data_IF_442175590129
#
_entry.id   IF_442175590129
#
_cell.length_a   1.000
_cell.length_b   1.000
_cell.length_c   1.000
_cell.angle_alpha   90.00
_cell.angle_beta   90.00
_cell.angle_gamma   90.00
#
_symmetry.space_group_name_H-M   'P 1'
#
loop_
_entity.id
_entity.type
_entity.pdbx_description
1 polymer ?
#
# COMPACT_ATOMS: atom_id res chain seq x y z
N UNK A 1 -23.19 30.90 -68.10
CA UNK A 1 -24.72 30.72 -68.05
C UNK A 1 -25.39 29.45 -67.87
N UNK A 2 -25.59 29.11 -66.67
CA UNK A 2 -26.40 28.13 -66.39
C UNK A 2 -27.56 28.01 -65.05
N UNK A 3 -28.79 27.81 -65.34
CA UNK A 3 -30.16 27.33 -63.90
C UNK A 3 -31.02 26.82 -65.10
N UNK A 4 -31.60 25.95 -64.85
CA UNK A 4 -32.19 25.36 -63.11
C UNK A 4 -32.34 23.76 -62.96
N UNK A 5 -32.18 24.20 -61.43
CA UNK A 5 -32.51 22.81 -60.42
C UNK A 5 -33.86 22.82 -60.51
N UNK A 6 -34.78 21.83 -60.87
CA UNK A 6 -36.26 21.25 -60.15
C UNK A 6 -36.64 21.14 -58.58
N UNK A 7 -37.44 21.87 -58.22
CA UNK A 7 -37.92 21.71 -56.86
C UNK A 7 -38.99 20.52 -56.36
N UNK A 8 -38.91 20.21 -54.86
CA UNK A 8 -40.32 20.01 -54.22
C UNK A 8 -39.92 18.57 -53.92
N UNK A 9 -40.30 17.88 -53.23
CA UNK A 9 -40.88 16.96 -52.65
C UNK A 9 -41.18 16.40 -51.16
N UNK A 10 -41.41 17.19 -50.20
CA UNK A 10 -42.16 16.75 -48.99
C UNK A 10 -42.88 15.87 -48.83
N UNK A 11 -42.48 14.89 -48.38
CA UNK A 11 -43.21 13.64 -47.74
C UNK A 11 -42.78 12.96 -46.16
N UNK A 12 -43.60 14.13 -45.29
CA UNK A 12 -44.47 13.39 -43.24
C UNK A 12 -44.83 12.46 -43.63
N UNK A 13 -43.94 11.18 -43.15
CA UNK A 13 -44.58 10.01 -41.67
C UNK A 13 -43.47 9.52 -41.04
N UNK A 14 -44.19 9.03 -39.86
CA UNK A 14 -43.34 8.53 -39.15
C UNK A 14 -42.34 8.64 -38.03
N UNK A 15 -42.35 9.21 -37.25
CA UNK A 15 -43.09 8.55 -35.56
C UNK A 15 -41.66 7.21 -35.60
N UNK A 16 -40.90 7.95 -34.31
CA UNK A 16 -40.23 6.94 -33.28
C UNK A 16 -38.96 5.84 -33.64
N UNK A 17 -38.15 6.43 -33.82
CA UNK A 17 -37.14 5.30 -33.29
C UNK A 17 -35.80 5.73 -32.33
N UNK A 18 -36.30 4.90 -31.31
CA UNK A 18 -35.34 5.71 -29.93
C UNK A 18 -33.87 5.71 -29.93
N UNK A 19 -33.43 6.97 -30.03
CA UNK A 19 -31.84 6.47 -29.03
C UNK A 19 -31.96 7.47 -27.78
N UNK A 20 -31.45 7.11 -26.35
CA UNK A 20 -30.27 6.44 -26.43
C UNK A 20 -30.32 5.41 -25.49
N UNK A 21 -30.06 3.87 -25.79
CA UNK A 21 -29.29 2.67 -24.59
C UNK A 21 -28.58 2.85 -24.73
N UNK A 22 -27.02 3.60 -24.56
CA UNK A 22 -25.74 3.07 -24.85
C UNK A 22 -25.22 3.80 -23.54
N UNK A 23 -25.59 3.87 -22.76
CA UNK A 23 -24.93 4.48 -21.12
C UNK A 23 -24.88 3.74 -19.75
N UNK A 24 -24.95 2.14 -20.53
CA UNK A 24 -24.98 1.07 -19.14
C UNK A 24 -23.47 0.24 -19.07
N UNK A 25 -22.13 1.24 -19.41
CA UNK A 25 -21.03 0.71 -19.50
C UNK A 25 -20.45 0.32 -17.89
N UNK A 26 -20.91 -0.16 -17.44
CA UNK A 26 -20.11 -0.74 -16.13
C UNK A 26 -19.33 0.11 -15.42
N UNK A 27 -19.36 1.27 -14.46
CA UNK A 27 -18.47 1.28 -13.61
C UNK A 27 -18.60 0.53 -12.21
N UNK A 28 -18.30 -0.40 -11.95
CA UNK A 28 -17.63 -0.92 -10.77
C UNK A 28 -16.96 -0.47 -10.43
N UNK A 29 -17.09 0.83 -9.84
CA UNK A 29 -15.76 1.73 -9.09
C UNK A 29 -15.94 1.24 -8.11
N UNK A 30 -15.10 0.52 -7.28
CA UNK A 30 -14.85 -0.52 -5.77
C UNK A 30 -14.79 0.79 -5.24
N UNK A 31 -15.47 0.38 -3.73
CA UNK A 31 -15.50 1.58 -2.85
C UNK A 31 -14.08 1.99 -2.68
N UNK A 32 -13.91 2.83 -2.51
CA UNK A 32 -12.60 3.67 -1.82
C UNK A 32 -12.38 3.36 -0.84
N UNK A 33 -11.41 2.20 0.11
CA UNK A 33 -11.48 1.89 0.64
C UNK A 33 -10.85 2.74 1.65
N UNK A 34 -11.30 3.21 3.12
CA UNK A 34 -10.99 4.26 3.95
C UNK A 34 -9.64 4.02 4.18
N UNK A 35 -8.61 5.43 4.20
CA UNK A 35 -7.25 5.07 4.69
C UNK A 35 -6.99 4.75 6.03
N UNK A 36 -6.64 3.62 6.29
CA UNK A 36 -6.17 2.57 7.43
C UNK A 36 -5.29 3.49 7.96
N UNK A 37 -5.14 3.88 9.25
CA UNK A 37 -4.70 4.11 10.59
C UNK A 37 -3.62 3.02 10.98
N UNK A 38 -2.03 3.11 10.67
CA UNK A 38 -1.42 1.87 11.18
C UNK A 38 -0.89 2.66 12.86
N UNK A 39 -0.77 1.54 13.72
CA UNK A 39 0.08 2.15 14.85
C UNK A 39 1.04 2.32 14.94
N UNK A 40 1.55 3.52 15.59
CA UNK A 40 2.62 3.43 15.82
C UNK A 40 3.52 3.03 16.78
N UNK A 41 4.99 3.03 17.05
CA UNK A 41 5.65 2.23 17.89
C UNK A 41 5.39 3.26 18.98
N UNK A 42 5.33 2.22 20.43
CA UNK A 42 4.90 2.34 21.72
C UNK A 42 6.49 1.54 22.65
N UNK A 43 7.37 2.03 22.88
CA UNK A 43 8.61 1.68 23.28
C UNK A 43 8.56 1.26 24.59
N UNK A 44 7.25 1.85 25.49
CA UNK A 44 7.47 1.96 26.56
C UNK A 44 6.44 0.40 27.04
N UNK A 45 5.72 0.25 25.95
CA UNK A 45 4.66 -1.24 25.98
C UNK A 45 5.97 -2.11 25.96
N UNK A 46 5.91 -3.55 26.73
CA UNK A 46 6.59 -5.03 26.28
C UNK A 46 6.83 -5.30 24.74
N UNK A 47 8.17 -5.88 24.58
CA UNK A 47 7.96 -6.22 22.88
C UNK A 47 6.61 -7.27 22.64
N UNK A 48 6.34 -8.02 23.84
CA UNK A 48 5.33 -9.36 23.27
C UNK A 48 3.83 -8.64 23.06
N UNK A 49 3.53 -7.48 23.48
CA UNK A 49 2.27 -6.94 23.68
C UNK A 49 2.15 -5.86 22.96
N UNK A 50 3.36 -5.18 21.95
CA UNK A 50 3.28 -4.69 20.79
C UNK A 50 3.65 -5.14 19.57
N UNK A 51 4.02 -6.32 19.72
CA UNK A 51 4.22 -7.13 18.56
C UNK A 51 2.76 -7.56 18.05
N UNK A 52 1.80 -8.45 19.25
CA UNK A 52 0.61 -8.68 19.70
C UNK A 52 -0.25 -7.84 18.76
N UNK A 53 -0.07 -6.30 19.23
CA UNK A 53 -0.78 -5.75 19.18
C UNK A 53 -0.75 -4.90 17.47
N UNK A 54 0.59 -5.06 17.03
CA UNK A 54 0.71 -4.88 15.56
C UNK A 54 -0.03 -6.09 14.58
N UNK A 55 0.59 -7.38 14.88
CA UNK A 55 0.24 -8.37 14.33
C UNK A 55 -1.80 -8.55 13.95
N UNK A 56 -2.43 -7.44 15.19
CA UNK A 56 -3.84 -7.94 15.05
C UNK A 56 -4.11 -6.49 14.31
N UNK A 57 -3.32 -6.00 13.95
CA UNK A 57 -3.78 -4.65 12.90
C UNK A 57 -4.65 -5.43 11.93
N UNK A 58 -5.55 -5.12 11.29
CA UNK A 58 -6.13 -4.71 9.84
C UNK A 58 -5.50 -4.19 8.61
N UNK A 59 -5.70 -4.46 8.00
CA UNK A 59 -4.54 -4.45 6.60
C UNK A 59 -3.86 -4.50 6.57
N UNK A 60 -2.77 -5.34 7.66
CA UNK A 60 -1.29 -5.25 7.55
C UNK A 60 -1.00 -6.80 7.03
N UNK A 61 -0.40 -6.56 6.02
CA UNK A 61 0.16 -8.42 5.27
C UNK A 61 1.17 -8.74 5.51
N UNK A 62 0.94 -9.74 6.23
CA UNK A 62 2.85 -10.84 6.38
C UNK A 62 3.19 -11.07 5.27
N UNK A 63 4.50 -10.54 4.96
CA UNK A 63 5.21 -10.79 3.81
C UNK A 63 5.63 -12.51 3.61
N UNK A 64 6.15 -12.71 2.81
CA UNK A 64 6.18 -14.12 2.53
C UNK A 64 7.64 -14.20 3.51
N UNK A 65 7.71 -16.03 4.23
CA UNK A 65 8.67 -16.02 4.86
C UNK A 65 9.96 -16.19 4.28
N UNK A 66 11.02 -16.00 4.73
CA UNK A 66 12.13 -16.47 3.81
C UNK A 66 12.88 -17.14 4.66
N UNK A 67 13.15 -18.20 4.78
CA UNK A 67 13.76 -18.95 5.83
C UNK A 67 15.55 -18.49 6.16
N UNK A 68 15.79 -17.77 5.41
CA UNK A 68 17.35 -17.31 5.67
C UNK A 68 17.19 -16.08 6.40
N UNK A 69 15.65 -15.10 6.55
CA UNK A 69 15.59 -13.90 6.84
C UNK A 69 15.33 -14.38 8.75
N UNK A 70 15.95 -13.77 9.71
CA UNK A 70 15.41 -14.44 11.16
C UNK A 70 14.18 -13.26 11.54
N UNK A 71 14.02 -12.96 10.45
CA UNK A 71 13.01 -11.78 10.92
C UNK A 71 11.59 -11.86 9.79
N UNK A 72 10.21 -11.10 11.10
CA UNK A 72 8.90 -11.27 10.31
C UNK A 72 8.90 -9.56 9.74
N UNK A 73 8.14 -9.71 8.60
CA UNK A 73 7.78 -8.45 7.94
C UNK A 73 6.62 -8.34 7.65
N UNK A 74 5.60 -7.19 7.82
CA UNK A 74 4.53 -7.08 7.72
C UNK A 74 4.44 -5.69 6.91
N UNK A 75 3.48 -5.49 6.11
CA UNK A 75 3.61 -4.49 5.33
C UNK A 75 1.78 -4.12 5.25
N UNK A 76 1.83 -2.48 5.19
CA UNK A 76 0.36 -1.91 5.36
C UNK A 76 0.05 -2.26 3.56
N UNK A 77 -1.24 -2.40 3.64
CA UNK A 77 -2.04 -2.62 2.13
C UNK A 77 -1.65 -1.57 1.28
N UNK A 78 -1.29 0.34 1.97
CA UNK A 78 -1.22 0.82 0.81
C UNK A 78 0.21 0.92 0.50
N UNK A 79 0.91 0.04 1.42
CA UNK A 79 2.72 0.06 1.18
C UNK A 79 3.32 1.23 1.50
N UNK A 80 2.73 2.25 2.62
CA UNK A 80 3.49 3.04 2.83
C UNK A 80 3.91 2.76 3.93
N UNK A 81 3.32 1.90 5.01
CA UNK A 81 4.24 1.20 6.25
C UNK A 81 4.95 0.09 6.27
N UNK A 82 6.04 -0.40 6.66
CA UNK A 82 6.36 -1.56 7.25
C UNK A 82 6.89 -1.55 8.41
N UNK A 83 6.77 -3.11 9.33
CA UNK A 83 7.07 -3.58 10.09
C UNK A 83 7.88 -4.21 10.14
N UNK A 84 8.97 -4.92 10.76
CA UNK A 84 10.13 -5.69 10.99
C UNK A 84 9.83 -6.09 12.75
N UNK A 85 9.49 -7.55 12.76
CA UNK A 85 10.00 -7.92 14.29
C UNK A 85 10.52 -9.08 14.23
N UNK A 86 11.72 -9.30 14.87
CA UNK A 86 12.59 -9.83 15.29
C UNK A 86 12.44 -11.21 15.96
N UNK A 87 12.81 -12.21 14.91
CA UNK A 87 12.14 -13.56 15.88
C UNK A 87 13.53 -13.89 16.83
N UNK A 88 13.68 -14.97 17.91
CA UNK A 88 14.64 -15.52 18.60
C UNK A 88 15.85 -15.75 17.90
N UNK A 89 16.73 -15.60 18.32
CA UNK A 89 17.92 -15.45 17.90
C UNK A 89 18.50 -15.01 16.85
N UNK A 90 18.01 -13.69 16.42
CA UNK A 90 18.05 -12.58 15.45
C UNK A 90 18.59 -11.72 16.09
N UNK A 91 19.49 -11.08 15.02
CA UNK A 91 20.66 -9.80 15.68
C UNK A 91 19.45 -9.08 16.17
N UNK A 92 19.77 -8.35 17.39
CA UNK A 92 18.81 -7.09 18.18
C UNK A 92 17.72 -7.63 19.03
N UNK A 93 17.52 -9.23 18.75
CA UNK A 93 16.07 -9.55 19.10
C UNK A 93 16.13 -9.11 21.06
N UNK A 94 14.77 -8.86 21.38
CA UNK A 94 13.62 -7.91 20.87
C UNK A 94 13.91 -7.35 20.56
N UNK A 95 13.84 -6.71 18.88
CA UNK A 95 13.47 -5.47 18.53
C UNK A 95 12.09 -5.23 17.25
N UNK A 96 11.44 -4.40 17.46
CA UNK A 96 11.24 -4.07 16.19
C UNK A 96 10.74 -2.85 15.73
N UNK A 97 10.88 -2.88 14.42
CA UNK A 97 11.50 -1.76 13.36
C UNK A 97 10.57 -1.33 12.79
N UNK A 98 9.93 -0.11 12.05
CA UNK A 98 8.91 0.28 11.59
C UNK A 98 9.41 1.31 10.40
N UNK A 99 9.48 0.97 9.19
CA UNK A 99 9.86 1.83 8.05
C UNK A 99 8.54 2.93 7.78
N UNK A 100 8.45 3.94 7.55
CA UNK A 100 7.31 4.98 6.94
C UNK A 100 7.27 5.52 5.63
N UNK A 101 7.12 5.75 4.76
CA UNK A 101 7.21 6.91 3.60
C UNK A 101 6.32 8.02 3.91
N UNK A 102 7.86 9.05 4.03
CA UNK A 102 6.95 10.29 4.31
C UNK A 102 7.82 11.45 3.33
N UNK A 103 7.09 11.81 2.18
CA UNK A 103 7.18 12.40 0.98
C UNK A 103 8.01 11.21 -0.16
N UNK A 104 9.06 11.88 -0.25
CA UNK A 104 10.16 10.96 -1.20
C UNK A 104 11.21 10.22 -0.01
N UNK A 105 11.28 9.91 1.08
CA UNK A 105 11.70 9.89 2.02
C UNK A 105 11.54 8.54 2.97
N UNK A 106 12.07 7.79 3.26
CA UNK A 106 11.21 6.60 4.21
C UNK A 106 12.57 7.00 5.46
N UNK A 107 11.50 6.65 6.40
CA UNK A 107 12.04 7.33 7.63
C UNK A 107 12.09 5.80 8.81
N UNK A 108 13.00 5.21 8.96
CA UNK A 108 13.03 3.86 9.93
C UNK A 108 12.98 5.04 11.14
N UNK A 109 12.06 4.02 12.11
CA UNK A 109 12.00 3.71 13.76
C UNK A 109 12.00 2.33 14.32
N UNK A 110 12.14 2.92 15.44
CA UNK A 110 12.03 1.16 16.04
C UNK A 110 12.24 0.99 17.43
N UNK A 111 11.78 0.21 18.37
CA UNK A 111 12.24 -0.34 19.37
C UNK A 111 13.24 -1.00 20.09
N UNK A 112 14.86 -0.74 20.63
CA UNK A 112 15.51 -1.51 20.69
C UNK A 112 15.63 -2.25 22.34
N UNK A 113 14.42 -3.53 22.21
CA UNK A 113 14.22 -4.00 23.90
C UNK A 113 15.08 -4.93 24.26
N UNK A 114 16.57 -5.64 23.65
CA UNK A 114 17.45 -6.07 23.55
C UNK A 114 18.76 -5.73 23.53
N UNK A 115 19.37 -6.39 22.91
CA UNK A 115 20.11 -6.01 22.16
C UNK A 115 20.80 -4.52 21.38
N UNK A 116 21.40 -3.97 21.90
CA UNK A 116 21.73 -2.65 21.26
C UNK A 116 22.24 -2.65 20.14
N UNK A 117 23.39 -3.40 19.86
CA UNK A 117 24.68 -3.46 18.87
C UNK A 117 24.04 -4.41 17.85
N UNK A 118 23.08 -5.34 17.86
CA UNK A 118 22.45 -6.15 16.86
C UNK A 118 21.27 -5.35 16.45
N UNK A 119 20.52 -4.35 17.00
CA UNK A 119 19.48 -3.71 16.62
C UNK A 119 20.43 -2.51 16.03
N UNK A 120 21.48 -1.78 15.90
CA UNK A 120 22.47 -1.33 15.18
C UNK A 120 22.31 -1.66 13.88
N UNK A 121 22.56 -3.10 13.93
CA UNK A 121 23.27 -4.01 12.59
C UNK A 121 21.87 -3.93 11.64
N UNK A 122 20.51 -4.07 12.32
CA UNK A 122 19.72 -4.44 11.84
C UNK A 122 19.16 -2.73 11.07
N UNK A 123 19.06 -1.82 12.12
CA UNK A 123 18.74 -0.30 11.20
C UNK A 123 19.59 -0.25 10.06
N UNK A 124 20.67 -0.25 9.82
CA UNK A 124 21.96 -0.42 8.86
C UNK A 124 21.55 -1.41 7.93
N UNK A 125 20.85 -2.56 7.88
CA UNK A 125 20.23 -3.60 6.61
C UNK A 125 19.07 -2.82 6.24
N UNK A 126 18.03 -2.24 7.18
CA UNK A 126 16.97 -2.09 6.34
C UNK A 126 17.13 -0.60 5.73
N UNK A 127 18.14 0.30 5.92
CA UNK A 127 19.17 1.46 5.38
C UNK A 127 19.42 1.39 4.15
N UNK A 128 20.44 -0.08 3.91
CA UNK A 128 20.82 -0.46 2.72
C UNK A 128 19.97 -0.98 1.58
N UNK A 129 18.98 -1.72 2.07
CA UNK A 129 17.55 -2.07 1.23
C UNK A 129 16.97 -0.84 0.62
N UNK A 130 17.38 0.30 1.10
CA UNK A 130 16.62 1.50 0.43
C UNK A 130 17.47 1.89 -0.43
N UNK A 131 18.77 1.99 -0.28
CA UNK A 131 19.77 2.49 -1.73
C UNK A 131 19.53 1.33 -2.69
N UNK A 132 19.71 0.27 -3.01
CA UNK A 132 19.24 -0.71 -3.66
C UNK A 132 18.37 -0.47 -4.79
N UNK A 133 16.90 -0.36 -4.18
CA UNK A 133 15.48 -0.40 -4.49
C UNK A 133 15.65 1.21 -5.32
N UNK A 134 16.31 2.17 -5.26
CA UNK A 134 16.25 3.40 -5.73
C UNK A 134 17.30 3.61 -7.04
N UNK A 135 17.92 2.49 -7.06
CA UNK A 135 18.53 2.67 -8.35
C UNK A 135 18.45 1.69 -9.73
N UNK A 136 17.14 1.63 -10.03
CA UNK A 136 15.83 1.01 -10.74
C UNK A 136 15.33 1.99 -11.42
#
# INVERSE_FOLDING_TARGET
MRAPLPRRGSRTLGIRAALPALLALGACAKPAEAPATYLALDCAQPFEAQSAALVAQAQLVPAPEDPAEPYRFYSSADGRTSYLITKTGAPGHPAIMMQQAKGSDVVTTGCPYGDRKGYDQLHAYLDGLKHWTRKK
#
